data_IF_465341764792
#
_entry.id   IF_465341764792
#
_cell.length_a   1.000
_cell.length_b   1.000
_cell.length_c   1.000
_cell.angle_alpha   90.00
_cell.angle_beta   90.00
_cell.angle_gamma   90.00
#
_symmetry.space_group_name_H-M   'P 1'
#
loop_
_entity.id
_entity.type
_entity.pdbx_description
1 polymer ?
#
# COMPACT_ATOMS: atom_id res chain seq x y z
N UNK A 1 -11.40 -26.34 3.54
CA UNK A 1 -11.27 -26.02 2.15
C UNK A 1 -10.63 -24.67 2.40
N UNK A 2 -10.34 -23.93 1.17
CA UNK A 2 -9.49 -22.55 1.61
C UNK A 2 -10.55 -21.41 0.89
N UNK A 3 -10.28 -20.18 1.01
CA UNK A 3 -10.51 -19.10 0.16
C UNK A 3 -10.86 -19.02 -1.20
N UNK A 4 -9.08 -19.58 -1.60
CA UNK A 4 -8.95 -19.65 -3.17
C UNK A 4 -9.44 -20.94 -3.55
N UNK A 5 -10.09 -22.06 -2.85
CA UNK A 5 -10.09 -23.53 -3.54
C UNK A 5 -12.03 -23.14 -3.54
N UNK A 6 -12.44 -22.00 -2.75
CA UNK A 6 -13.82 -21.74 -2.72
C UNK A 6 -14.14 -20.87 -4.07
N UNK A 7 -13.35 -20.30 -4.42
CA UNK A 7 -13.89 -19.50 -5.57
C UNK A 7 -12.97 -19.58 -6.89
N UNK A 8 -12.28 -20.68 -6.80
CA UNK A 8 -11.19 -21.72 -7.62
C UNK A 8 -11.24 -20.21 -8.85
N UNK A 9 -11.46 -21.32 -9.97
CA UNK A 9 -10.69 -19.71 -11.22
C UNK A 9 -11.74 -18.13 -11.14
N UNK A 10 -12.72 -18.98 -10.42
CA UNK A 10 -13.53 -16.69 -10.53
C UNK A 10 -12.61 -16.33 -9.43
N UNK A 11 -11.58 -16.53 -9.09
CA UNK A 11 -11.25 -15.28 -7.25
C UNK A 11 -10.62 -14.13 -8.51
N UNK A 12 -10.27 -14.59 -9.73
CA UNK A 12 -9.57 -13.37 -10.46
C UNK A 12 -10.36 -13.43 -11.74
N UNK A 13 -10.79 -11.93 -12.31
CA UNK A 13 -11.44 -11.23 -13.27
C UNK A 13 -10.24 -10.60 -14.41
N UNK A 14 -10.32 -11.11 -15.62
CA UNK A 14 -9.71 -10.06 -16.28
C UNK A 14 -10.91 -8.91 -16.65
N UNK A 15 -10.03 -7.52 -17.21
CA UNK A 15 -10.96 -6.43 -17.22
C UNK A 15 -10.80 -6.23 -18.82
N UNK A 16 -12.49 -5.08 -18.97
CA UNK A 16 -12.31 -5.41 -20.48
C UNK A 16 -10.92 -4.26 -20.78
N UNK A 17 -10.76 -3.42 -22.23
CA UNK A 17 -10.32 -2.81 -22.72
C UNK A 17 -10.94 -1.45 -22.29
N UNK A 18 -10.02 -0.53 -21.89
CA UNK A 18 -10.22 0.91 -21.59
C UNK A 18 -9.46 1.01 -19.89
N UNK A 19 -9.42 -0.35 -19.16
CA UNK A 19 -8.95 -0.82 -17.94
C UNK A 19 -7.71 0.62 -17.24
N UNK A 20 -7.11 1.13 -18.06
CA UNK A 20 -6.49 2.02 -17.41
C UNK A 20 -6.94 3.28 -17.82
N UNK A 21 -8.20 3.39 -18.11
CA UNK A 21 -8.83 4.71 -17.86
C UNK A 21 -9.27 5.00 -16.24
N UNK A 22 -9.22 6.25 -15.65
CA UNK A 22 -9.30 6.40 -14.21
C UNK A 22 -11.00 6.05 -14.18
N UNK A 23 -11.87 6.73 -14.86
CA UNK A 23 -12.69 6.88 -15.26
C UNK A 23 -13.55 5.13 -15.21
N UNK A 24 -12.65 4.17 -15.38
CA UNK A 24 -12.95 2.56 -15.63
C UNK A 24 -12.92 1.79 -14.08
N UNK A 25 -11.77 2.49 -13.66
CA UNK A 25 -11.10 2.15 -12.20
C UNK A 25 -12.03 1.30 -11.47
N UNK A 26 -11.86 0.22 -10.90
CA UNK A 26 -13.31 -0.76 -9.71
C UNK A 26 -12.28 -1.21 -8.88
N UNK A 27 -13.17 -1.37 -7.78
CA UNK A 27 -12.78 -1.66 -6.36
C UNK A 27 -12.12 -3.55 -6.63
N UNK A 28 -10.98 -3.77 -6.41
CA UNK A 28 -10.60 -4.82 -6.36
C UNK A 28 -9.36 -5.03 -7.83
N UNK A 29 -9.48 -4.02 -8.24
CA UNK A 29 -8.33 -3.98 -9.04
C UNK A 29 -7.12 -3.37 -8.75
N UNK A 30 -6.05 -4.56 -9.68
CA UNK A 30 -4.30 -4.62 -9.63
C UNK A 30 -4.02 -3.38 -10.18
N UNK A 31 -3.11 -2.56 -9.56
CA UNK A 31 -2.51 -1.76 -10.10
C UNK A 31 -0.82 -2.30 -9.54
N UNK A 32 0.35 -1.23 -9.80
CA UNK A 32 1.78 -1.65 -9.52
C UNK A 32 1.79 0.18 -9.12
N UNK A 33 2.59 0.02 -8.14
CA UNK A 33 2.90 1.44 -7.98
C UNK A 33 4.11 1.89 -6.12
N UNK A 34 4.49 2.70 -6.06
CA UNK A 34 5.08 3.29 -5.25
C UNK A 34 4.57 2.59 -3.49
N UNK A 35 4.95 1.96 -2.82
CA UNK A 35 4.70 1.29 -1.95
C UNK A 35 5.32 1.69 -0.46
N UNK A 36 5.37 2.72 -0.13
CA UNK A 36 5.86 3.46 1.26
C UNK A 36 6.22 2.79 2.71
N UNK A 37 7.18 2.59 3.33
CA UNK A 37 7.47 2.60 4.23
C UNK A 37 8.06 3.46 5.88
N UNK A 38 6.97 3.72 6.25
CA UNK A 38 7.46 4.73 7.15
C UNK A 38 7.35 4.02 8.65
N UNK A 39 7.10 3.18 8.52
CA UNK A 39 6.90 1.86 10.17
C UNK A 39 8.39 1.47 10.06
N UNK A 40 9.70 1.89 8.72
CA UNK A 40 10.93 1.35 9.14
C UNK A 40 11.57 2.06 10.18
N UNK A 41 13.04 1.59 10.42
CA UNK A 41 13.61 2.87 11.29
C UNK A 41 13.84 3.75 11.03
N UNK A 42 13.29 5.14 11.65
CA UNK A 42 13.59 6.41 11.09
C UNK A 42 14.55 6.60 11.46
N UNK A 43 15.01 7.15 9.70
CA UNK A 43 16.10 7.43 9.64
C UNK A 43 16.23 9.09 8.82
N UNK A 44 17.57 9.74 9.13
CA UNK A 44 17.70 11.16 8.76
C UNK A 44 18.84 11.17 7.89
N UNK A 45 18.83 11.65 6.62
CA UNK A 45 19.35 12.83 5.67
C UNK A 45 19.77 13.92 6.35
N UNK A 46 21.38 13.79 7.12
CA UNK A 46 22.15 14.74 7.47
C UNK A 46 23.34 14.99 6.77
N UNK A 47 23.53 16.45 6.61
CA UNK A 47 25.18 17.06 6.61
C UNK A 47 26.02 16.56 6.79
N UNK A 48 27.32 15.70 6.27
CA UNK A 48 28.63 15.62 7.33
C UNK A 48 29.36 17.04 7.45
N UNK A 49 29.62 16.92 8.65
CA UNK A 49 29.83 17.99 9.23
C UNK A 49 31.54 18.38 8.62
N UNK A 50 31.99 19.54 8.12
CA UNK A 50 33.33 19.58 7.90
C UNK A 50 33.65 21.25 8.30
N UNK A 51 34.84 21.09 9.05
CA UNK A 51 34.96 22.34 10.00
C UNK A 51 35.83 23.40 8.64
N UNK A 52 36.47 23.05 7.40
CA UNK A 52 36.48 23.98 6.40
C UNK A 52 35.41 24.89 5.13
N UNK A 53 34.06 24.25 5.75
CA UNK A 53 32.97 24.60 5.05
C UNK A 53 31.99 24.47 5.66
N UNK A 54 30.95 25.10 6.21
CA UNK A 54 30.04 25.32 7.25
C UNK A 54 28.48 25.38 6.90
N UNK A 55 28.58 25.75 5.48
CA UNK A 55 27.56 26.23 4.24
C UNK A 55 27.06 24.71 3.73
N UNK A 56 27.37 23.72 3.52
CA UNK A 56 27.28 22.83 2.44
C UNK A 56 25.92 22.91 2.33
N UNK A 57 25.63 23.33 0.77
CA UNK A 57 24.81 22.75 -0.44
C UNK A 57 24.47 21.44 -1.42
N UNK A 58 25.61 20.70 -1.00
CA UNK A 58 25.78 19.58 -2.15
C UNK A 58 24.98 18.37 -1.38
N UNK A 59 24.27 17.60 -2.16
CA UNK A 59 23.04 16.75 -1.31
C UNK A 59 24.45 15.19 -1.30
N UNK A 60 25.67 15.37 -2.27
CA UNK A 60 26.39 13.90 -2.24
C UNK A 60 27.19 13.85 -0.85
N UNK A 61 27.02 15.57 -0.23
CA UNK A 61 27.91 15.48 1.02
C UNK A 61 26.97 15.13 2.35
N UNK A 62 25.87 14.40 2.56
CA UNK A 62 24.70 14.29 3.09
C UNK A 62 25.04 12.54 3.33
N UNK A 63 24.28 12.57 4.74
CA UNK A 63 24.61 10.54 5.10
C UNK A 63 23.14 10.39 5.71
N UNK A 64 23.02 9.35 5.20
CA UNK A 64 21.92 8.47 6.12
C UNK A 64 21.99 8.27 7.26
N UNK A 65 21.47 8.47 8.23
CA UNK A 65 21.30 7.82 9.97
C UNK A 65 20.40 7.93 10.73
N UNK A 66 20.77 6.48 11.80
CA UNK A 66 19.07 6.32 12.46
C UNK A 66 19.54 7.98 13.61
N UNK A 67 17.67 7.87 13.54
CA UNK A 67 17.42 9.13 14.65
C UNK A 67 17.52 8.24 16.03
N UNK A 68 18.67 9.83 16.36
CA UNK A 68 19.05 9.32 17.90
C UNK A 68 18.20 10.14 18.82
N UNK A 69 18.30 10.54 19.78
CA UNK A 69 17.33 10.81 21.12
C UNK A 69 17.44 12.70 20.80
N UNK A 70 18.27 12.72 19.86
CA UNK A 70 18.47 14.72 19.37
C UNK A 70 17.75 14.82 17.82
N UNK A 71 16.87 13.60 17.65
CA UNK A 71 15.99 13.84 16.61
C UNK A 71 14.81 14.74 16.72
N UNK A 72 15.23 15.48 16.60
CA UNK A 72 14.20 17.18 16.25
C UNK A 72 14.90 18.22 17.76
N UNK A 73 15.54 17.91 18.33
CA UNK A 73 16.12 18.69 19.11
C UNK A 73 17.36 19.23 18.85
N UNK A 74 17.14 20.88 18.43
CA UNK A 74 18.34 21.71 18.37
C UNK A 74 18.97 22.48 19.10
N UNK A 75 19.90 22.75 19.76
CA UNK A 75 20.74 23.75 20.71
C UNK A 75 20.98 25.12 20.11
N UNK A 76 20.68 25.35 18.71
CA UNK A 76 20.84 26.75 17.62
C UNK A 76 19.45 27.19 17.64
N UNK A 77 19.51 28.21 18.05
CA UNK A 77 18.40 29.11 17.81
C UNK A 77 18.03 29.52 16.27
N UNK A 78 17.14 29.20 15.61
CA UNK A 78 17.05 29.08 14.04
C UNK A 78 16.02 31.17 14.19
N UNK A 79 17.02 32.06 13.87
CA UNK A 79 16.79 33.18 13.47
C UNK A 79 16.51 33.21 11.82
N UNK A 80 15.04 33.20 11.37
CA UNK A 80 15.32 33.18 9.70
C UNK A 80 15.66 32.77 8.71
N UNK A 81 16.08 30.70 8.58
CA UNK A 81 16.57 30.24 7.29
C UNK A 81 16.06 30.68 6.43
N UNK A 82 16.45 30.93 4.95
CA UNK A 82 16.02 30.75 3.88
C UNK A 82 16.02 29.54 3.47
N UNK A 83 15.57 28.37 2.91
CA UNK A 83 15.54 26.89 2.82
C UNK A 83 16.73 26.66 1.87
N UNK A 84 17.94 26.62 2.04
CA UNK A 84 18.58 26.45 1.17
C UNK A 84 20.18 25.11 1.35
N UNK A 85 20.15 25.23 3.15
CA UNK A 85 21.60 25.13 3.79
C UNK A 85 21.88 24.04 5.04
N UNK A 86 20.52 23.48 5.33
CA UNK A 86 20.66 22.83 6.69
C UNK A 86 19.40 22.14 7.25
N UNK A 87 19.11 21.80 6.18
CA UNK A 87 17.80 20.79 6.06
C UNK A 87 18.25 18.96 6.15
N UNK A 88 17.35 18.45 7.62
CA UNK A 88 17.03 17.62 7.29
C UNK A 88 16.02 17.13 7.35
N UNK A 89 15.99 15.97 5.84
CA UNK A 89 14.71 15.35 5.69
C UNK A 89 14.52 13.75 5.89
N UNK A 90 13.38 13.58 6.14
CA UNK A 90 13.43 12.70 6.94
C UNK A 90 13.40 11.04 4.98
N UNK A 91 14.13 10.35 5.40
CA UNK A 91 14.28 8.78 4.69
C UNK A 91 13.12 8.05 4.87
N UNK A 92 12.17 8.23 3.67
CA UNK A 92 11.09 7.27 3.37
C UNK A 92 11.96 6.34 2.58
N UNK A 93 11.76 5.19 2.90
CA UNK A 93 12.15 3.99 1.50
C UNK A 93 10.63 3.59 1.30
N UNK A 94 10.99 3.56 -0.45
CA UNK A 94 9.60 2.62 -1.74
C UNK A 94 10.23 1.74 -2.55
N UNK A 95 9.10 0.83 -2.39
CA UNK A 95 9.74 -0.13 -3.55
C UNK A 95 8.01 -0.23 -4.46
N UNK A 96 8.37 -0.29 -5.38
CA UNK A 96 7.77 -0.55 -6.55
C UNK A 96 6.46 -2.19 -6.09
N UNK A 97 5.49 -2.04 -5.40
CA UNK A 97 4.91 -2.96 -5.47
C UNK A 97 3.24 -3.41 -6.09
N UNK A 98 2.83 -4.94 -6.39
CA UNK A 98 1.46 -5.09 -6.49
C UNK A 98 0.41 -4.31 -5.48
N UNK A 99 -0.70 -3.51 -5.34
CA UNK A 99 -1.38 -2.81 -4.94
C UNK A 99 -2.77 -3.43 -5.26
N UNK A 100 -3.92 -3.52 -4.01
CA UNK A 100 -5.47 -3.70 -5.32
C UNK A 100 -5.60 -2.71 -4.10
N UNK A 101 -6.80 -1.43 -5.32
CA UNK A 101 -7.62 -0.43 -4.97
C UNK A 101 -8.80 -0.76 -4.42
N UNK A 102 -8.84 -0.45 -3.34
CA UNK A 102 -10.17 -0.27 -2.07
C UNK A 102 -10.72 1.09 -2.79
N UNK A 103 -10.22 1.94 -2.71
CA UNK A 103 -11.51 3.13 -3.02
C UNK A 103 -10.89 4.25 -3.62
N UNK A 104 -11.75 4.58 -4.38
CA UNK A 104 -11.19 5.58 -6.05
C UNK A 104 -11.68 6.98 -5.09
N UNK A 105 -10.63 8.22 -5.57
CA UNK A 105 -11.48 9.95 -5.11
C UNK A 105 -12.54 9.87 -5.09
N UNK A 106 -13.37 10.34 -3.89
CA UNK A 106 -14.64 10.70 -4.01
C UNK A 106 -14.32 12.40 -4.37
N UNK A 107 -14.80 13.11 -5.52
CA UNK A 107 -14.65 14.49 -6.09
C UNK A 107 -15.22 15.14 -5.58
N UNK A 108 -14.65 16.14 -4.94
CA UNK A 108 -15.59 17.31 -4.37
C UNK A 108 -16.36 17.99 -5.78
N UNK A 109 -17.23 17.63 -5.15
CA UNK A 109 -18.61 18.03 -6.32
C UNK A 109 -18.60 19.83 -5.95
N UNK A 110 -18.92 20.12 -7.23
CA UNK A 110 -18.98 21.58 -7.51
C UNK A 110 -17.50 22.55 -7.15
N UNK A 111 -16.32 21.88 -7.16
CA UNK A 111 -14.81 22.60 -6.48
C UNK A 111 -14.02 22.12 -7.50
N UNK A 112 -13.79 23.48 -8.50
CA UNK A 112 -12.55 23.62 -9.58
C UNK A 112 -11.29 23.90 -9.26
N UNK A 113 -10.05 23.69 -9.19
CA UNK A 113 -8.62 23.80 -8.99
C UNK A 113 -8.26 24.70 -10.15
N UNK A 114 -9.34 25.05 -11.68
CA UNK A 114 -8.69 26.14 -12.21
C UNK A 114 -8.54 27.65 -12.13
N UNK A 115 -7.09 27.72 -11.67
CA UNK A 115 -6.82 29.23 -11.56
C UNK A 115 -6.23 29.85 -10.13
N UNK A 116 -6.32 28.43 -9.52
CA UNK A 116 -5.96 29.02 -8.10
C UNK A 116 -4.42 27.65 -7.95
N UNK A 117 -3.71 28.50 -6.95
CA UNK A 117 -2.44 28.11 -6.84
C UNK A 117 -2.35 26.93 -5.42
N UNK A 118 -3.42 27.19 -4.31
CA UNK A 118 -4.04 25.67 -3.84
C UNK A 118 -4.54 24.75 -4.25
N UNK A 119 -3.88 23.61 -4.39
CA UNK A 119 -4.71 22.32 -5.08
C UNK A 119 -5.45 21.80 -4.02
N UNK A 120 -6.77 22.49 -3.96
CA UNK A 120 -7.61 21.92 -2.76
C UNK A 120 -8.10 20.08 -3.21
N UNK A 121 -8.05 20.08 -4.04
CA UNK A 121 -8.12 18.43 -4.67
C UNK A 121 -7.02 18.00 -5.05
N UNK A 122 -6.43 16.92 -4.94
CA UNK A 122 -5.44 16.06 -4.76
C UNK A 122 -5.90 14.58 -5.51
N UNK A 123 -6.09 14.37 -6.50
CA UNK A 123 -6.31 13.01 -6.67
C UNK A 123 -5.80 11.74 -6.58
N UNK A 124 -6.25 11.14 -5.63
CA UNK A 124 -5.87 10.11 -4.26
C UNK A 124 -6.48 9.26 -4.62
N UNK A 125 -6.12 8.28 -4.10
CA UNK A 125 -6.96 6.99 -4.05
C UNK A 125 -6.57 5.43 -3.10
N UNK A 126 -7.37 4.99 -2.43
CA UNK A 126 -6.78 4.13 -1.27
C UNK A 126 -6.32 3.08 -1.68
N UNK A 127 -5.33 1.78 -1.62
CA UNK A 127 -4.27 0.77 -1.83
C UNK A 127 -4.34 0.01 -0.67
N UNK A 128 -4.49 -1.38 -1.11
CA UNK A 128 -4.42 -2.03 0.18
C UNK A 128 -2.62 -2.60 -0.84
N UNK A 129 -1.77 -2.94 -0.11
CA UNK A 129 -0.80 -3.39 0.04
C UNK A 129 -0.72 -5.00 -0.47
N UNK A 130 0.29 -5.68 -1.44
CA UNK A 130 0.23 -6.77 -1.60
C UNK A 130 1.62 -7.39 -1.55
N UNK A 131 1.85 -8.69 -1.14
CA UNK A 131 2.91 -9.06 -0.44
C UNK A 131 2.97 -10.76 -0.66
N UNK A 132 4.02 -10.49 -1.76
CA UNK A 132 4.07 -12.48 -1.80
C UNK A 132 4.66 -13.25 -0.68
N UNK A 133 4.09 -14.36 -0.74
CA UNK A 133 4.08 -15.03 0.73
C UNK A 133 5.44 -16.16 0.23
N UNK A 134 6.47 -16.47 -0.60
CA UNK A 134 7.53 -16.68 -1.30
C UNK A 134 8.27 -16.07 -2.10
N UNK A 135 10.00 -16.41 -2.08
CA UNK A 135 10.60 -15.55 -3.41
C UNK A 135 10.19 -15.76 -4.64
N UNK A 136 9.83 -15.08 -5.57
CA UNK A 136 9.55 -15.08 -6.98
C UNK A 136 10.22 -15.97 -7.77
N UNK A 137 11.75 -15.92 -7.65
CA UNK A 137 12.81 -16.70 -8.18
C UNK A 137 13.01 -18.34 -7.71
N UNK A 138 13.37 -18.26 -6.30
CA UNK A 138 13.55 -19.55 -6.00
C UNK A 138 12.61 -20.43 -5.41
N UNK A 139 11.82 -19.88 -5.31
CA UNK A 139 10.16 -20.16 -4.68
C UNK A 139 10.21 -20.63 -3.10
N UNK A 140 10.86 -20.29 -2.74
CA UNK A 140 11.71 -20.80 -1.16
C UNK A 140 10.28 -19.75 -0.49
N UNK A 141 9.45 -20.15 0.54
CA UNK A 141 8.62 -19.74 1.58
C UNK A 141 9.11 -18.36 2.41
N UNK A 142 8.49 -17.04 2.50
CA UNK A 142 8.59 -16.16 3.32
C UNK A 142 8.05 -15.63 4.51
N UNK A 143 7.21 -17.04 4.80
CA UNK A 143 6.42 -16.82 5.99
C UNK A 143 5.95 -18.54 6.44
N UNK A 144 5.77 -18.44 7.50
CA UNK A 144 5.22 -20.01 8.64
C UNK A 144 4.60 -20.60 7.71
N UNK A 145 4.22 -21.09 7.22
CA UNK A 145 3.03 -22.73 6.47
C UNK A 145 1.91 -22.41 7.11
N UNK A 146 2.26 -22.88 8.48
CA UNK A 146 0.73 -22.89 9.51
C UNK A 146 0.05 -21.63 9.84
N UNK A 147 1.21 -20.10 9.37
CA UNK A 147 0.46 -18.67 8.93
C UNK A 147 -0.07 -18.39 7.83
N UNK A 148 0.13 -18.99 7.21
CA UNK A 148 -0.78 -18.96 5.44
C UNK A 148 -1.82 -19.59 5.76
N UNK A 149 -2.07 -21.09 5.57
CA UNK A 149 -3.18 -21.18 5.96
C UNK A 149 -4.06 -21.03 6.49
N UNK A 150 -3.98 -20.45 8.00
CA UNK A 150 -4.99 -19.41 9.00
C UNK A 150 -5.35 -18.03 7.52
N UNK A 151 -4.33 -17.56 7.03
CA UNK A 151 -4.98 -16.38 5.94
C UNK A 151 -5.93 -17.04 5.22
N UNK A 152 -5.15 -18.27 4.45
CA UNK A 152 -6.57 -18.80 3.68
C UNK A 152 -7.20 -19.47 4.02
N UNK A 153 -7.20 -19.50 5.56
CA UNK A 153 -9.10 -19.84 6.19
C UNK A 153 -9.93 -18.43 6.52
N UNK A 154 -8.98 -17.27 5.84
CA UNK A 154 -9.57 -15.30 6.70
C UNK A 154 -9.73 -15.68 7.59
N UNK A 155 -8.55 -16.17 8.75
CA UNK A 155 -8.84 -16.45 10.06
C UNK A 155 -8.67 -14.57 10.34
N UNK A 156 -7.66 -13.98 10.06
CA UNK A 156 -7.01 -12.26 10.30
C UNK A 156 -8.06 -11.31 9.13
N UNK A 157 -8.55 -10.68 9.59
CA UNK A 157 -9.47 -9.76 8.98
C UNK A 157 -8.29 -8.40 8.41
N UNK A 158 -7.47 -8.57 8.83
CA UNK A 158 -6.69 -7.64 8.11
C UNK A 158 -6.04 -8.01 7.20
N UNK A 159 -6.04 -9.63 6.39
CA UNK A 159 -5.05 -10.08 5.62
C UNK A 159 -6.69 -10.89 4.54
N UNK A 160 -5.92 -10.73 3.58
CA UNK A 160 -6.80 -11.55 2.56
C UNK A 160 -5.84 -12.22 1.80
N UNK A 161 -5.96 -13.43 1.66
CA UNK A 161 -5.14 -14.39 0.64
C UNK A 161 -5.09 -14.18 -0.74
N UNK A 162 -4.39 -14.49 -1.33
CA UNK A 162 -4.22 -14.04 -2.58
C UNK A 162 -3.44 -14.87 -4.28
N UNK A 163 -4.02 -16.09 -4.49
CA UNK A 163 -3.81 -17.51 -5.40
C UNK A 163 -2.92 -17.16 -6.13
N UNK A 164 -1.93 -17.57 -6.45
CA UNK A 164 -0.97 -17.53 -7.74
C UNK A 164 -1.74 -18.03 -9.04
N UNK A 165 -1.29 -16.34 -9.86
CA UNK A 165 -2.21 -16.70 -11.35
C UNK A 165 -1.32 -16.05 -12.39
N UNK A 166 -0.94 -16.40 -13.58
CA UNK A 166 -0.21 -16.25 -14.70
C UNK A 166 -0.72 -15.15 -14.91
N UNK A 167 0.26 -13.94 -15.49
CA UNK A 167 -0.55 -12.68 -15.77
C UNK A 167 -1.04 -11.86 -14.55
N UNK A 168 -1.05 -12.12 -13.47
CA UNK A 168 -1.50 -11.63 -11.71
C UNK A 168 -0.54 -11.71 -11.27
N UNK A 169 -0.14 -12.53 -10.16
CA UNK A 169 0.96 -12.55 -9.32
C UNK A 169 1.52 -14.29 -9.71
N UNK A 170 2.90 -13.98 -9.47
CA UNK A 170 4.30 -15.01 -10.46
C UNK A 170 4.17 -15.90 -8.56
N UNK A 171 3.41 -15.88 -7.42
CA UNK A 171 3.64 -16.59 -6.33
C UNK A 171 2.30 -16.14 -5.64
N UNK A 172 1.86 -17.12 -4.97
CA UNK A 172 0.63 -16.81 -4.02
C UNK A 172 1.37 -15.54 -3.05
N UNK A 173 -0.01 -14.95 -2.45
CA UNK A 173 0.50 -13.45 -2.12
C UNK A 173 -0.71 -13.27 -1.02
N UNK A 174 -0.84 -12.06 -0.33
CA UNK A 174 -1.41 -11.54 0.50
C UNK A 174 -1.78 -9.97 0.55
N UNK A 175 -2.80 -9.29 0.89
CA UNK A 175 -3.40 -8.72 0.93
C UNK A 175 -3.36 -7.62 2.51
N UNK A 176 -2.53 -6.87 2.58
CA UNK A 176 -2.20 -6.32 3.74
C UNK A 176 -3.10 -5.43 4.04
N UNK A 177 -4.58 -5.19 4.47
CA UNK A 177 -5.14 -3.73 4.95
C UNK A 177 -4.93 -2.93 5.86
N UNK A 178 -4.01 -3.97 6.62
CA UNK A 178 -3.15 -2.91 7.81
C UNK A 178 -2.21 -2.08 7.65
N UNK A 179 -2.00 -2.14 5.98
CA UNK A 179 -0.59 -1.42 5.38
C UNK A 179 -1.68 -0.57 3.81
N UNK A 180 -2.79 -0.49 4.40
CA UNK A 180 -3.59 0.16 3.17
C UNK A 180 -2.64 1.86 2.98
N UNK A 181 -2.85 2.11 2.13
CA UNK A 181 -2.40 3.48 1.83
C UNK A 181 -2.60 4.19 0.90
N UNK A 182 -2.46 5.97 1.01
CA UNK A 182 -3.42 6.59 0.02
C UNK A 182 -2.27 7.03 -1.01
N UNK A 183 -2.79 6.82 -2.04
CA UNK A 183 -1.90 6.71 -3.32
C UNK A 183 -2.09 7.94 -4.62
N UNK A 184 -1.67 8.61 -5.41
CA UNK A 184 -1.89 9.71 -5.88
C UNK A 184 -2.49 8.90 -7.51
N UNK A 185 -3.24 9.05 -8.15
CA UNK A 185 -4.08 8.00 -9.34
C UNK A 185 -2.89 8.87 -10.18
N UNK A 186 -2.13 9.50 -10.78
CA UNK A 186 -1.60 9.68 -11.64
C UNK A 186 0.03 8.46 -11.44
N UNK A 187 0.13 8.08 -10.02
CA UNK A 187 1.06 7.20 -9.48
C UNK A 187 0.65 5.50 -10.17
N UNK A 188 -0.12 5.57 -10.33
CA UNK A 188 -0.39 3.93 -10.28
C UNK A 188 -0.71 3.57 -11.75
N UNK A 189 0.37 2.30 -12.18
CA UNK A 189 0.37 1.70 -13.30
C UNK A 189 -0.98 0.16 -13.19
N UNK A 190 -1.84 0.52 -14.14
CA UNK A 190 -2.92 -0.33 -14.08
C UNK A 190 -2.87 -2.04 -14.68
N UNK A 191 -2.78 -2.34 -14.16
CA UNK A 191 -3.30 -3.97 -14.74
C UNK A 191 -4.69 -4.22 -14.91
N UNK A 192 -4.81 -5.42 -16.12
CA UNK A 192 -5.65 -5.66 -16.38
C UNK A 192 -7.03 -6.76 -15.95
N UNK A 193 -6.19 -7.18 -14.51
CA UNK A 193 -6.84 -8.09 -13.67
C UNK A 193 -7.94 -7.06 -12.17
N UNK A 194 -8.59 -7.92 -12.23
CA UNK A 194 -9.21 -7.19 -10.60
C UNK A 194 -9.80 -8.82 -10.31
N UNK A 195 -10.31 -8.47 -8.58
CA UNK A 195 -11.21 -9.35 -8.03
C UNK A 195 -11.73 -10.00 -8.83
N UNK A 196 -12.16 -11.22 -8.96
CA UNK A 196 -14.01 -11.61 -9.22
C UNK A 196 -15.07 -10.97 -8.45
N UNK A 197 -16.20 -11.08 -8.84
CA UNK A 197 -17.05 -10.37 -8.59
C UNK A 197 -17.37 -10.97 -6.71
N UNK A 198 -17.35 -12.17 -6.46
CA UNK A 198 -17.72 -12.75 -5.34
C UNK A 198 -16.16 -12.43 -4.46
N UNK A 199 -14.95 -12.58 -4.73
CA UNK A 199 -14.33 -12.14 -4.30
C UNK A 199 -13.94 -10.82 -4.05
N UNK A 200 -14.13 -10.29 -4.51
CA UNK A 200 -14.56 -8.49 -3.98
C UNK A 200 -15.72 -8.31 -3.33
N UNK A 201 -16.95 -8.69 -3.38
CA UNK A 201 -17.67 -8.50 -2.36
C UNK A 201 -17.47 -9.01 -0.95
N UNK A 202 -16.60 -10.28 -0.83
CA UNK A 202 -15.84 -10.75 0.10
C UNK A 202 -15.20 -10.23 0.83
N UNK A 203 -14.20 -8.65 -0.10
CA UNK A 203 -13.49 -7.63 0.49
C UNK A 203 -13.73 -6.72 1.12
N UNK A 204 -15.07 -6.24 0.32
CA UNK A 204 -16.16 -5.00 0.93
C UNK A 204 -15.91 -5.40 2.01
N UNK A 205 -16.93 -6.42 2.35
CA UNK A 205 -17.50 -7.07 3.97
C UNK A 205 -16.43 -7.15 4.35
N UNK A 206 -15.51 -7.55 4.30
CA UNK A 206 -14.08 -7.85 5.18
C UNK A 206 -13.25 -6.07 5.75
N UNK A 207 -13.17 -5.38 4.70
CA UNK A 207 -12.56 -4.18 4.90
C UNK A 207 -14.35 -3.58 5.98
N UNK A 208 -15.49 -3.44 5.70
CA UNK A 208 -16.45 -3.08 6.46
C UNK A 208 -16.16 -3.93 8.24
N UNK A 209 -16.09 -4.95 8.48
CA UNK A 209 -15.80 -5.58 9.38
C UNK A 209 -14.51 -5.39 10.27
N UNK A 210 -13.34 -5.10 9.29
CA UNK A 210 -12.53 -4.85 9.98
C UNK A 210 -12.19 -3.42 10.81
N UNK A 211 -13.10 -2.05 9.97
CA UNK A 211 -13.42 -1.28 10.25
C UNK A 211 -14.52 -0.96 11.87
N UNK A 212 -15.67 -2.13 11.20
CA UNK A 212 -16.86 -2.02 12.05
C UNK A 212 -16.98 -2.55 13.46
N UNK A 213 -16.04 -3.54 13.18
CA UNK A 213 -16.37 -5.39 14.11
C UNK A 213 -17.95 -5.57 13.97
N UNK A 214 -18.45 -5.37 12.99
CA UNK A 214 -19.70 -5.69 13.08
C UNK A 214 -20.36 -6.69 11.97
N UNK A 215 -20.87 -7.63 12.52
CA UNK A 215 -21.29 -9.11 11.60
C UNK A 215 -23.41 -9.66 12.33
N UNK A 216 -23.53 -10.45 11.58
CA UNK A 216 -22.79 -11.45 10.24
C UNK A 216 -22.70 -10.35 9.02
N UNK A 217 -21.88 -10.15 7.69
CA UNK A 217 -22.03 -10.33 6.69
C UNK A 217 -21.14 -11.56 6.19
N UNK A 218 -21.37 -11.41 4.52
CA UNK A 218 -20.81 -12.41 3.90
C UNK A 218 -18.96 -13.11 4.27
N UNK A 219 -18.37 -12.04 4.39
CA UNK A 219 -17.23 -12.14 4.81
C UNK A 219 -17.18 -13.03 6.25
N UNK A 220 -17.64 -12.40 7.22
CA UNK A 220 -17.76 -13.33 8.30
C UNK A 220 -18.56 -14.66 8.32
N UNK A 221 -19.74 -14.88 7.58
CA UNK A 221 -20.34 -16.03 7.34
C UNK A 221 -19.38 -17.03 6.67
N UNK A 222 -18.56 -16.32 5.51
CA UNK A 222 -17.43 -17.38 4.45
C UNK A 222 -16.39 -17.99 6.10
N UNK A 223 -15.73 -17.23 6.58
CA UNK A 223 -14.71 -17.03 7.79
C UNK A 223 -15.13 -18.15 8.74
N UNK A 224 -16.11 -18.35 9.57
CA UNK A 224 -16.69 -18.97 10.35
C UNK A 224 -16.75 -20.62 9.65
N UNK A 225 -16.98 -20.64 8.27
CA UNK A 225 -17.35 -21.48 7.31
C UNK A 225 -15.99 -22.20 7.38
N UNK A 226 -15.05 -21.43 6.99
CA UNK A 226 -13.57 -21.96 6.47
C UNK A 226 -12.88 -22.24 7.78
N UNK A 227 -13.45 -21.93 8.90
CA UNK A 227 -13.01 -22.04 10.12
C UNK A 227 -13.22 -23.78 11.08
N UNK A 228 -14.44 -23.69 10.63
CA UNK A 228 -14.89 -25.07 11.22
C UNK A 228 -15.28 -26.32 9.97
N UNK A 229 -14.12 -26.17 9.07
CA UNK A 229 -13.81 -27.58 8.17
C UNK A 229 -12.13 -27.47 8.29
#
# INVERSE_FOLDING_TARGET
MFIDEWFGEKYYKQLALGYHNEANFSFGQIFWTHAYYPHENLELWRPVLDAGEPTKTIASQFRITTAGQDAFKRNLPLHAPRLETNEEFLVIRAKIRPVILIQTELPLAGISNRGYRGRVQRRRTLVGQVFGLADATTREPQFDPKFVERVRRMEFPQLMFLPEKAGVFTVDSMLRLDEAQSVFVPHLEAKQFSLGDDAANILRHQLSFLQSGIGPNDYTELREFLMNE
#
